data_IF_020385533924
#
_entry.id   IF_020385533924
#
_cell.length_a   1.000
_cell.length_b   1.000
_cell.length_c   1.000
_cell.angle_alpha   90.00
_cell.angle_beta   90.00
_cell.angle_gamma   90.00
#
_symmetry.space_group_name_H-M   'P 1'
#
loop_
_entity.id
_entity.type
_entity.pdbx_description
1 polymer ?
#
# COMPACT_ATOMS: atom_id res chain seq x y z
N UNK A 1 -12.22 4.46 -26.67
CA UNK A 1 -11.79 2.97 -26.60
C UNK A 1 -12.10 3.03 -24.83
N UNK A 2 -12.10 2.02 -24.53
CA UNK A 2 -11.98 2.08 -22.92
C UNK A 2 -11.18 2.63 -21.92
N UNK A 3 -11.47 3.35 -21.23
CA UNK A 3 -10.08 4.28 -20.33
C UNK A 3 -10.21 2.79 -19.36
N UNK A 4 -9.10 2.28 -19.59
CA UNK A 4 -8.78 1.46 -18.54
C UNK A 4 -8.34 2.13 -17.26
N UNK A 5 -9.23 2.44 -16.17
CA UNK A 5 -8.98 2.96 -15.19
C UNK A 5 -7.54 2.50 -14.49
N UNK A 6 -6.17 3.34 -14.36
CA UNK A 6 -5.25 2.90 -13.62
C UNK A 6 -5.57 1.73 -12.41
N UNK A 7 -6.71 1.80 -11.99
CA UNK A 7 -7.44 1.10 -10.52
C UNK A 7 -7.98 -0.18 -10.65
N UNK A 8 -8.43 -0.46 -12.05
CA UNK A 8 -9.21 -0.87 -12.40
C UNK A 8 -9.45 -2.51 -12.20
N UNK A 9 -8.08 -3.06 -11.42
CA UNK A 9 -7.68 -4.29 -11.11
C UNK A 9 -7.53 -4.33 -9.69
N UNK A 10 -7.09 -3.18 -9.10
CA UNK A 10 -6.75 -2.73 -7.38
C UNK A 10 -7.89 -3.74 -6.78
N UNK A 11 -6.71 -3.99 -5.65
CA UNK A 11 -7.58 -4.79 -4.66
C UNK A 11 -7.07 -4.35 -3.03
N UNK A 12 -7.92 -3.73 -2.02
CA UNK A 12 -6.50 -3.69 -1.22
C UNK A 12 -6.18 -5.13 -0.35
N UNK A 13 -5.02 -4.91 -0.31
CA UNK A 13 -4.08 -6.02 0.35
C UNK A 13 -4.11 -6.21 1.60
N UNK A 14 -4.48 -7.23 1.88
CA UNK A 14 -3.73 -7.86 3.41
C UNK A 14 -2.52 -7.59 3.94
N UNK A 15 -2.43 -7.12 4.86
CA UNK A 15 -1.24 -6.90 5.78
C UNK A 15 -1.32 -7.01 7.03
N UNK A 16 0.23 -7.74 6.97
CA UNK A 16 0.21 -8.72 8.51
C UNK A 16 1.63 -8.32 8.67
N UNK A 17 1.82 -7.61 10.19
CA UNK A 17 2.90 -7.64 10.48
C UNK A 17 4.22 -7.67 10.75
N UNK A 18 5.18 -7.33 9.32
CA UNK A 18 6.21 -7.47 9.09
C UNK A 18 6.65 -8.72 7.94
N UNK A 19 4.93 -9.04 6.93
CA UNK A 19 5.04 -9.88 6.40
C UNK A 19 4.67 -9.00 4.58
N UNK A 20 5.30 -9.75 3.82
CA UNK A 20 5.08 -8.90 2.44
C UNK A 20 3.98 -9.43 1.95
N UNK A 21 3.19 -8.09 1.31
CA UNK A 21 1.77 -7.95 0.98
C UNK A 21 1.62 -9.16 -0.73
N UNK A 22 0.78 -9.20 -0.95
CA UNK A 22 0.70 -9.44 -2.23
C UNK A 22 0.94 -8.81 -3.49
N UNK A 23 1.46 -7.91 -3.23
CA UNK A 23 2.29 -6.66 -3.86
C UNK A 23 3.55 -6.19 -3.56
N UNK A 24 4.51 -7.37 -2.69
CA UNK A 24 5.83 -7.23 -2.61
C UNK A 24 6.36 -6.47 -1.25
N UNK A 25 5.47 -5.17 -0.59
CA UNK A 25 6.15 -4.42 0.37
C UNK A 25 5.17 -4.75 1.83
N UNK A 26 6.43 -4.26 2.34
CA UNK A 26 6.00 -4.55 3.83
C UNK A 26 6.26 -3.53 4.84
N UNK A 27 5.05 -4.04 6.00
CA UNK A 27 4.45 -2.72 6.58
C UNK A 27 5.43 -3.39 8.27
N UNK A 28 5.83 -2.92 9.17
CA UNK A 28 5.87 -2.99 10.56
C UNK A 28 5.29 -1.90 11.41
N UNK A 29 5.04 -2.67 12.64
CA UNK A 29 3.94 -1.58 13.61
C UNK A 29 2.61 -1.10 13.20
N UNK A 30 1.89 -2.35 12.76
CA UNK A 30 0.94 -2.09 12.01
C UNK A 30 -0.62 -1.42 12.16
N UNK A 31 -0.43 -1.44 13.68
CA UNK A 31 -1.79 -0.72 14.33
C UNK A 31 -1.31 0.68 14.02
N UNK A 32 -0.18 1.40 13.70
CA UNK A 32 0.30 2.66 13.23
C UNK A 32 -0.20 3.13 11.67
N UNK A 33 -0.61 1.51 11.54
CA UNK A 33 -0.34 2.18 9.74
C UNK A 33 -1.84 2.55 9.37
N UNK A 34 -2.14 2.91 8.14
CA UNK A 34 -3.62 3.50 7.44
C UNK A 34 -3.52 3.36 6.07
N UNK A 35 -3.80 2.55 5.28
CA UNK A 35 -4.17 2.97 3.94
C UNK A 35 -4.94 3.41 2.94
N UNK A 36 -5.19 4.48 2.36
CA UNK A 36 -6.30 5.23 1.55
C UNK A 36 -6.66 3.70 0.51
N UNK A 37 -7.44 4.08 -0.70
CA UNK A 37 -8.02 3.37 -1.36
C UNK A 37 -6.89 3.93 -2.87
N UNK A 38 -7.00 2.97 -3.40
CA UNK A 38 -6.33 3.17 -5.33
C UNK A 38 -4.65 3.40 -4.62
N UNK A 39 -4.06 2.75 -3.97
CA UNK A 39 -2.43 3.13 -3.36
C UNK A 39 -2.03 2.24 -4.92
N UNK A 40 -0.68 3.00 -4.81
CA UNK A 40 0.58 2.14 -5.93
C UNK A 40 1.42 2.42 -5.14
N UNK A 41 1.93 1.15 -4.54
CA UNK A 41 3.38 1.14 -3.73
C UNK A 41 4.33 0.28 -4.24
N UNK A 42 5.65 0.61 -4.49
CA UNK A 42 6.41 -0.19 -5.20
C UNK A 42 6.77 -1.01 -4.62
N UNK A 43 7.29 -2.29 -4.96
CA UNK A 43 7.80 -3.64 -4.70
C UNK A 43 9.20 -3.29 -3.91
N UNK A 44 9.10 -4.30 -2.86
CA UNK A 44 10.17 -3.98 -1.45
C UNK A 44 9.92 -2.09 -1.00
N UNK A 45 9.60 -2.10 -1.32
CA UNK A 45 9.01 -0.75 -0.06
C UNK A 45 9.26 -1.24 1.41
N UNK A 46 9.75 -0.66 2.64
CA UNK A 46 9.57 -1.14 3.39
C UNK A 46 8.88 0.52 4.44
N UNK A 47 7.70 0.07 5.32
CA UNK A 47 6.95 1.15 6.27
C UNK A 47 7.57 1.06 7.44
N UNK A 48 7.67 1.72 8.06
CA UNK A 48 7.85 1.74 9.42
C UNK A 48 6.52 2.45 10.52
N UNK A 49 5.67 2.19 10.91
CA UNK A 49 4.73 2.59 11.10
C UNK A 49 5.10 2.79 13.07
N UNK A 50 5.65 2.97 13.60
CA UNK A 50 5.94 2.71 14.72
C UNK A 50 5.62 4.44 15.37
N UNK A 51 5.41 5.45 15.00
CA UNK A 51 4.94 6.39 15.28
C UNK A 51 3.75 6.76 14.52
N UNK A 52 3.37 5.71 13.68
CA UNK A 52 1.61 6.70 12.81
C UNK A 52 2.40 6.39 11.40
N UNK A 53 1.80 6.42 10.74
CA UNK A 53 1.88 6.19 8.66
C UNK A 53 0.69 6.13 8.44
N UNK A 54 0.27 7.36 7.55
CA UNK A 54 -1.56 7.39 6.67
C UNK A 54 -1.04 7.81 5.37
N UNK A 55 -1.07 6.85 4.43
CA UNK A 55 -0.91 6.85 3.13
C UNK A 55 -2.59 7.21 2.28
N UNK A 56 -2.73 8.26 1.98
CA UNK A 56 -4.24 8.54 1.62
C UNK A 56 -4.13 7.84 0.14
N UNK A 57 -5.47 8.46 -0.24
CA UNK A 57 -5.95 7.67 -1.47
C UNK A 57 -5.14 8.50 -2.79
N UNK A 58 -5.32 7.48 -3.75
CA UNK A 58 -4.87 7.36 -5.30
C UNK A 58 -3.42 7.47 -5.07
N UNK A 59 -2.41 8.22 -3.78
CA UNK A 59 -1.60 7.84 -3.91
C UNK A 59 -0.12 6.86 -3.73
N UNK A 60 0.98 7.43 -5.10
CA UNK A 60 2.08 6.35 -5.82
C UNK A 60 3.63 6.63 -5.15
N UNK A 61 4.37 5.57 -5.05
CA UNK A 61 5.31 5.48 -3.89
C UNK A 61 6.11 4.68 -4.52
N UNK A 62 7.17 4.99 -5.12
CA UNK A 62 7.72 4.26 -6.17
C UNK A 62 7.63 4.65 -7.62
N UNK A 63 7.63 3.17 -8.39
CA UNK A 63 7.60 3.52 -9.62
C UNK A 63 6.69 2.22 -10.43
#
# INVERSE_FOLDING_TARGET
MKDKSRFGKWQYPEIVDGIPTKYNWVVQNMDGFRLGNKTDIGAFTYINAQYGVTIEDDVQIGS
#
